data_IF_249572130373
#
_entry.id   IF_249572130373
#
_cell.length_a   1.000
_cell.length_b   1.000
_cell.length_c   1.000
_cell.angle_alpha   90.00
_cell.angle_beta   90.00
_cell.angle_gamma   90.00
#
_symmetry.space_group_name_H-M   'P 1'
#
loop_
_entity.id
_entity.type
_entity.pdbx_description
1 polymer ?
#
# COMPACT_ATOMS: atom_id res chain seq x y z
N UNK A 1 2.65 18.22 7.78
CA UNK A 1 3.06 16.80 6.71
C UNK A 1 3.50 15.84 7.06
N UNK A 2 2.78 14.68 7.24
CA UNK A 2 3.58 13.18 7.51
C UNK A 2 4.44 12.69 6.74
N UNK A 3 5.35 12.28 7.13
CA UNK A 3 7.14 12.15 6.54
C UNK A 3 7.10 10.38 6.53
N UNK A 4 5.59 9.76 7.09
CA UNK A 4 5.88 7.87 6.88
C UNK A 4 5.63 7.57 5.54
N UNK A 5 6.46 6.96 5.04
CA UNK A 5 6.86 6.46 3.80
C UNK A 5 6.27 4.67 4.06
N UNK A 6 4.93 4.23 3.03
CA UNK A 6 4.59 2.63 3.00
C UNK A 6 5.06 1.98 1.60
N UNK A 7 5.24 1.12 1.49
CA UNK A 7 5.69 0.22 0.16
C UNK A 7 4.32 0.58 -1.04
N UNK A 8 3.17 0.55 -0.50
CA UNK A 8 1.71 0.79 -1.37
C UNK A 8 1.41 2.34 -1.98
N UNK A 9 2.29 2.90 -1.13
CA UNK A 9 2.05 4.00 -1.49
C UNK A 9 2.88 4.46 -2.79
N UNK A 10 4.37 4.18 -2.63
CA UNK A 10 5.24 4.03 -3.56
C UNK A 10 5.00 3.12 -4.91
N UNK A 11 4.48 1.96 -4.83
CA UNK A 11 4.09 1.15 -5.50
C UNK A 11 2.60 1.57 -6.53
N UNK A 12 1.73 2.20 -6.23
CA UNK A 12 0.79 2.78 -7.07
C UNK A 12 1.22 3.89 -7.68
N UNK A 13 2.01 4.92 -7.05
CA UNK A 13 2.92 6.22 -7.91
C UNK A 13 3.46 5.68 -8.94
N UNK A 14 4.54 4.22 -8.46
CA UNK A 14 5.41 3.69 -9.59
C UNK A 14 4.08 3.00 -11.09
N UNK A 15 3.49 2.61 -10.64
CA UNK A 15 2.80 1.71 -11.50
C UNK A 15 1.57 2.85 -12.37
N UNK A 16 1.26 4.18 -11.78
CA UNK A 16 0.83 4.87 -12.38
C UNK A 16 1.38 5.66 -13.41
N UNK A 17 2.74 6.38 -12.92
CA UNK A 17 3.98 6.36 -13.98
C UNK A 17 4.41 5.96 -14.96
N UNK A 18 4.29 4.17 -14.64
CA UNK A 18 4.44 3.49 -16.13
C UNK A 18 3.38 3.23 -16.47
N UNK A 19 1.90 3.49 -16.70
CA UNK A 19 0.95 3.95 -17.33
C UNK A 19 0.99 5.07 -18.16
N UNK A 20 1.31 6.15 -17.22
CA UNK A 20 1.48 7.54 -17.92
C UNK A 20 2.58 7.47 -19.01
N UNK A 21 4.27 6.70 -18.84
CA UNK A 21 4.61 6.58 -19.84
C UNK A 21 4.32 5.85 -20.85
N UNK A 22 3.49 5.02 -20.83
CA UNK A 22 3.41 3.84 -21.80
C UNK A 22 2.26 4.49 -22.89
N UNK A 23 1.17 5.29 -21.90
CA UNK A 23 0.07 5.90 -22.75
C UNK A 23 0.96 7.34 -23.53
N UNK A 24 1.87 8.35 -22.94
CA UNK A 24 2.47 9.18 -23.46
C UNK A 24 3.83 9.45 -24.38
N UNK A 25 4.79 8.27 -23.58
CA UNK A 25 5.76 8.13 -24.87
C UNK A 25 6.60 9.21 -23.93
N UNK A 26 6.24 10.03 -22.88
CA UNK A 26 7.10 11.39 -22.64
C UNK A 26 8.40 11.24 -21.05
N UNK A 27 9.28 11.14 -21.71
CA UNK A 27 10.48 11.07 -20.86
C UNK A 27 10.13 11.42 -19.14
N UNK A 28 9.82 12.09 -19.10
CA UNK A 28 9.36 12.63 -17.59
C UNK A 28 8.87 11.42 -16.70
N UNK A 29 8.05 10.72 -17.34
CA UNK A 29 7.06 9.85 -16.39
C UNK A 29 8.40 8.43 -16.46
N UNK A 30 9.25 8.44 -17.30
CA UNK A 30 10.66 7.22 -17.68
C UNK A 30 11.19 7.70 -15.85
N UNK A 31 11.47 9.24 -16.29
CA UNK A 31 12.03 9.25 -14.91
C UNK A 31 11.56 8.88 -13.45
N UNK A 32 10.44 9.27 -13.55
CA UNK A 32 9.51 9.09 -12.21
C UNK A 32 9.47 7.13 -11.96
N UNK A 33 8.85 6.60 -13.18
CA UNK A 33 9.44 5.32 -12.78
C UNK A 33 10.92 4.73 -12.16
N UNK A 34 11.97 5.14 -13.09
CA UNK A 34 13.29 5.05 -12.14
C UNK A 34 13.92 5.22 -10.94
N UNK A 35 13.14 6.53 -10.46
CA UNK A 35 13.34 7.03 -9.34
C UNK A 35 12.24 6.25 -8.63
N UNK A 36 11.09 5.90 -8.42
CA UNK A 36 10.79 5.13 -7.65
C UNK A 36 10.86 3.90 -7.49
N UNK A 37 11.51 3.47 -8.27
CA UNK A 37 12.16 1.93 -8.20
C UNK A 37 13.61 1.57 -7.28
N UNK A 38 14.12 2.76 -7.65
CA UNK A 38 15.51 2.68 -7.21
C UNK A 38 15.10 3.58 -5.78
N UNK A 39 14.03 4.46 -5.15
CA UNK A 39 13.71 4.82 -4.14
C UNK A 39 13.31 3.48 -3.07
N UNK A 40 12.38 2.86 -3.98
CA UNK A 40 11.85 1.28 -3.88
C UNK A 40 12.85 0.87 -3.17
N UNK A 41 13.56 0.21 -3.86
CA UNK A 41 14.78 -0.89 -3.60
C UNK A 41 15.42 -0.32 -2.29
N UNK A 42 15.66 0.78 -1.98
CA UNK A 42 16.82 1.55 -1.45
C UNK A 42 16.00 1.73 0.06
N UNK A 43 14.16 1.93 0.07
CA UNK A 43 13.61 2.22 1.43
C UNK A 43 13.18 0.81 1.99
N UNK A 44 12.77 -0.01 0.97
CA UNK A 44 11.55 -1.23 1.28
C UNK A 44 12.31 -2.41 1.08
N UNK A 45 13.51 -2.64 1.30
CA UNK A 45 13.95 -4.01 0.97
C UNK A 45 14.45 -4.42 2.76
N UNK A 46 15.15 -5.73 2.83
CA UNK A 46 16.03 -5.60 3.69
C UNK A 46 17.32 -5.16 3.17
N UNK A 47 18.14 -4.83 4.31
CA UNK A 47 19.55 -4.32 4.07
C UNK A 47 20.47 -5.82 3.45
N UNK A 48 20.67 -5.45 2.24
CA UNK A 48 22.12 -6.54 0.79
C UNK A 48 21.05 -7.67 0.84
N UNK A 49 19.79 -7.65 0.94
CA UNK A 49 18.98 -9.60 0.38
C UNK A 49 17.87 -8.95 -0.42
N UNK A 50 17.17 -7.83 -1.05
CA UNK A 50 16.29 -7.51 -1.55
C UNK A 50 15.17 -8.07 -1.40
N UNK A 51 14.55 -8.08 -0.16
CA UNK A 51 13.75 -9.13 0.51
C UNK A 51 12.52 -7.91 1.09
N UNK A 52 11.63 -7.91 -0.21
CA UNK A 52 10.15 -6.67 0.55
C UNK A 52 10.06 -6.54 1.73
N UNK A 53 9.90 -5.05 2.23
CA UNK A 53 10.29 -5.16 3.66
C UNK A 53 8.99 -3.64 4.11
N UNK A 54 8.33 -3.77 5.27
CA UNK A 54 7.62 -2.44 5.84
C UNK A 54 8.59 -2.05 6.89
N UNK A 55 9.17 -1.32 6.75
CA UNK A 55 10.38 -0.69 7.55
C UNK A 55 10.12 -0.51 9.13
N UNK A 56 8.89 0.66 8.99
CA UNK A 56 7.97 0.75 10.51
C UNK A 56 7.33 0.18 11.14
N UNK A 57 6.70 -0.89 10.62
CA UNK A 57 6.05 -1.91 11.10
C UNK A 57 6.58 -3.36 11.34
N UNK A 58 7.15 -3.98 10.35
CA UNK A 58 7.69 -5.45 10.42
C UNK A 58 8.71 -5.46 11.63
N UNK A 59 9.78 -4.89 11.67
CA UNK A 59 10.91 -4.71 12.97
C UNK A 59 10.26 -5.16 14.13
N UNK A 60 9.51 -4.43 14.17
CA UNK A 60 8.56 -4.20 15.92
C UNK A 60 7.55 -5.24 15.65
N UNK A 61 6.31 -5.74 14.72
CA UNK A 61 5.53 -7.01 14.95
C UNK A 61 4.73 -5.81 15.17
N UNK A 62 4.75 -4.77 14.95
CA UNK A 62 3.39 -3.73 15.07
C UNK A 62 2.45 -3.55 14.10
N UNK A 63 2.72 -4.15 12.87
CA UNK A 63 1.79 -4.01 11.93
C UNK A 63 0.23 -4.57 11.78
N UNK A 64 -0.70 -3.08 11.60
CA UNK A 64 -1.77 -3.42 11.43
C UNK A 64 -2.69 -4.13 10.10
N UNK A 65 -3.75 -4.22 10.14
CA UNK A 65 -4.69 -5.29 8.98
C UNK A 65 -3.98 -4.58 7.44
N UNK A 66 -4.36 -3.45 7.71
CA UNK A 66 -3.88 -2.76 6.44
C UNK A 66 -2.41 -3.15 5.93
N UNK A 67 -1.57 -2.64 6.67
CA UNK A 67 -0.37 -2.74 6.68
C UNK A 67 0.30 -4.16 5.98
N UNK A 68 -0.21 -5.36 6.69
CA UNK A 68 -0.06 -6.40 6.19
C UNK A 68 -0.07 -6.66 5.00
N UNK A 69 -0.81 -6.03 4.18
CA UNK A 69 -1.20 -6.46 2.86
C UNK A 69 -0.46 -5.71 1.46
N UNK A 70 0.25 -4.43 1.91
CA UNK A 70 1.01 -3.76 1.45
C UNK A 70 2.18 -3.77 0.66
N UNK A 71 2.85 -4.94 1.10
CA UNK A 71 4.30 -5.76 0.18
C UNK A 71 3.95 -6.20 -1.09
N UNK A 72 2.59 -6.74 -0.66
CA UNK A 72 2.13 -7.49 -1.57
C UNK A 72 1.97 -6.65 -2.97
N UNK A 73 0.68 -5.99 -2.63
CA UNK A 73 0.60 -5.02 -3.25
C UNK A 73 1.90 -4.11 -4.62
N UNK A 74 2.48 -3.60 -3.70
CA UNK A 74 3.95 -3.08 -4.25
C UNK A 74 4.79 -3.95 -5.30
N UNK A 75 4.65 -5.46 -4.95
CA UNK A 75 5.10 -6.49 -5.82
C UNK A 75 4.76 -6.61 -7.19
N UNK A 76 2.97 -7.16 -6.83
CA UNK A 76 1.93 -6.47 -7.72
C UNK A 76 2.25 -5.58 -8.90
N UNK A 77 2.43 -4.58 -8.24
CA UNK A 77 2.64 -3.39 -9.12
C UNK A 77 4.02 -3.10 -9.62
N UNK A 78 5.27 -3.37 -9.30
CA UNK A 78 6.69 -3.95 -9.90
C UNK A 78 6.31 -4.69 -11.09
N UNK A 79 5.66 -5.72 -10.83
CA UNK A 79 5.35 -6.70 -12.02
C UNK A 79 4.81 -6.29 -13.24
N UNK A 80 3.57 -5.28 -12.69
CA UNK A 80 3.04 -4.63 -13.77
C UNK A 80 3.40 -3.68 -14.67
N UNK A 81 4.55 -3.22 -13.87
CA UNK A 81 5.77 -2.63 -14.46
C UNK A 81 6.27 -2.66 -15.47
N UNK A 82 6.72 -4.04 -15.09
CA UNK A 82 7.74 -4.86 -16.37
C UNK A 82 6.49 -5.23 -17.55
N UNK A 83 5.70 -5.36 -17.48
CA UNK A 83 4.78 -5.60 -18.94
C UNK A 83 4.40 -4.24 -19.63
N UNK A 84 4.71 -2.89 -18.43
CA UNK A 84 4.40 -1.37 -19.42
C UNK A 84 6.04 -1.55 -20.10
N UNK A 85 7.06 -1.35 -19.36
CA UNK A 85 8.33 -1.02 -19.89
C UNK A 85 8.93 -1.79 -19.10
N UNK A 86 9.69 -2.96 -20.55
CA UNK A 86 10.51 -3.75 -20.61
C UNK A 86 11.58 -3.77 -19.94
N UNK A 87 12.29 -2.58 -20.10
CA UNK A 87 13.69 -1.93 -19.85
C UNK A 87 13.89 -1.93 -18.43
N UNK A 88 12.69 -1.80 -17.39
CA UNK A 88 13.24 -2.22 -16.03
C UNK A 88 13.28 -3.44 -15.34
N UNK A 89 13.27 -4.18 -16.20
CA UNK A 89 13.04 -5.96 -15.75
C UNK A 89 13.67 -6.39 -14.97
N UNK A 90 15.05 -6.11 -15.45
CA UNK A 90 16.37 -6.71 -14.84
C UNK A 90 16.49 -6.29 -13.30
N UNK A 91 16.49 -4.75 -13.12
CA UNK A 91 16.68 -4.00 -11.72
C UNK A 91 15.23 -4.50 -10.62
N UNK A 92 14.15 -5.11 -11.78
CA UNK A 92 12.91 -4.90 -10.70
C UNK A 92 12.74 -7.02 -10.31
N UNK A 93 13.26 -7.50 -11.25
CA UNK A 93 13.19 -9.24 -11.12
C UNK A 93 13.92 -9.77 -9.97
N UNK A 94 15.11 -9.10 -9.53
CA UNK A 94 16.11 -9.60 -8.56
C UNK A 94 15.35 -9.60 -7.07
N UNK A 95 14.81 -8.66 -7.12
CA UNK A 95 13.89 -8.35 -5.89
C UNK A 95 12.80 -8.74 -5.70
N UNK A 96 11.82 -9.27 -6.80
CA UNK A 96 10.94 -10.46 -6.89
C UNK A 96 11.11 -11.59 -6.85
N UNK A 97 11.94 -12.30 -7.42
CA UNK A 97 12.50 -13.43 -7.37
C UNK A 97 12.87 -13.92 -5.69
N UNK A 98 13.94 -12.86 -5.37
CA UNK A 98 14.16 -13.00 -3.79
C UNK A 98 13.51 -13.18 -2.83
N UNK A 99 12.36 -11.67 -2.86
CA UNK A 99 11.29 -11.78 -2.24
C UNK A 99 10.06 -13.10 -2.09
N UNK A 100 10.30 -13.31 -3.59
CA UNK A 100 9.21 -14.54 -3.55
C UNK A 100 10.21 -15.89 -2.70
N UNK A 101 11.15 -16.30 -3.05
CA UNK A 101 11.57 -17.48 -2.24
C UNK A 101 11.60 -16.96 -0.47
N UNK A 102 12.33 -15.93 -0.39
CA UNK A 102 11.81 -15.68 0.96
C UNK A 102 10.52 -15.72 1.74
N UNK A 103 9.41 -14.96 1.19
CA UNK A 103 8.02 -15.64 1.02
C UNK A 103 7.94 -16.77 1.21
N UNK A 104 8.24 -17.63 0.85
CA UNK A 104 7.86 -19.37 -0.06
C UNK A 104 8.30 -19.52 1.29
N UNK A 105 9.67 -19.22 1.84
CA UNK A 105 10.64 -20.33 3.10
C UNK A 105 9.88 -19.79 4.16
N UNK A 106 9.11 -19.03 4.25
CA UNK A 106 8.07 -18.55 5.63
C UNK A 106 6.80 -19.74 6.24
N UNK A 107 6.38 -19.74 4.86
CA UNK A 107 4.76 -20.24 4.61
C UNK A 107 4.72 -22.06 4.79
N UNK A 108 5.47 -21.61 6.48
CA UNK A 108 5.53 -23.26 7.27
C UNK A 108 4.86 -23.43 8.17
N UNK A 109 3.96 -22.60 8.42
CA UNK A 109 3.45 -22.62 10.04
C UNK A 109 1.48 -23.05 9.93
N UNK A 110 1.80 -23.65 11.53
CA UNK A 110 0.56 -24.66 11.47
C UNK A 110 -0.28 -23.60 12.40
N UNK A 111 -0.50 -22.50 12.76
CA UNK A 111 -1.48 -21.61 13.81
C UNK A 111 -2.97 -22.46 13.90
N UNK A 112 -3.39 -23.33 15.01
CA UNK A 112 -4.44 -23.81 15.33
C UNK A 112 -5.07 -22.53 16.30
N UNK A 113 -4.80 -21.71 17.38
CA UNK A 113 -5.80 -20.62 17.86
C UNK A 113 -6.13 -19.31 16.78
N UNK A 114 -7.22 -19.02 17.31
CA UNK A 114 -7.20 -17.81 17.13
C UNK A 114 -6.70 -16.31 17.65
N UNK A 115 -5.98 -15.51 16.65
CA UNK A 115 -5.58 -14.37 17.47
C UNK A 115 -6.14 -13.23 16.99
N UNK A 116 -5.86 -11.78 17.91
CA UNK A 116 -6.65 -10.68 18.00
C UNK A 116 -7.43 -10.24 16.33
N UNK A 117 -8.50 -10.16 16.14
CA UNK A 117 -8.86 -9.92 14.70
C UNK A 117 -9.04 -11.06 13.51
N UNK A 118 -8.09 -12.14 13.63
CA UNK A 118 -8.12 -13.04 13.27
C UNK A 118 -8.25 -14.49 13.18
N UNK A 119 -9.20 -15.12 13.26
CA UNK A 119 -9.82 -16.50 12.78
C UNK A 119 -9.28 -17.36 13.17
N UNK A 120 -8.98 -18.68 13.45
CA UNK A 120 -8.08 -19.80 13.66
C UNK A 120 -7.89 -20.09 12.01
N UNK A 121 -6.82 -20.34 11.84
CA UNK A 121 -6.03 -20.66 10.19
C UNK A 121 -7.00 -21.80 9.85
N UNK A 122 -7.68 -21.43 8.08
CA UNK A 122 -8.31 -22.72 7.87
C UNK A 122 -8.05 -23.57 6.88
N UNK A 123 -6.50 -23.27 6.38
CA UNK A 123 -5.84 -23.54 5.49
C UNK A 123 -5.22 -25.13 6.12
N UNK A 124 -4.59 -25.78 5.27
CA UNK A 124 -3.76 -26.63 5.22
C UNK A 124 -2.04 -26.90 6.31
N UNK A 125 -2.18 -27.80 7.00
CA UNK A 125 -0.99 -27.19 8.46
C UNK A 125 0.22 -27.68 7.56
N UNK A 126 1.16 -26.70 7.96
CA UNK A 126 2.37 -25.99 7.21
C UNK A 126 2.56 -25.48 6.54
N UNK A 127 1.32 -25.10 5.68
CA UNK A 127 1.20 -24.00 4.98
C UNK A 127 0.85 -22.22 5.47
N UNK A 128 0.79 -22.22 6.42
CA UNK A 128 0.04 -20.99 6.65
C UNK A 128 1.60 -19.86 6.52
N UNK A 129 1.21 -18.72 5.86
CA UNK A 129 2.36 -17.45 5.75
C UNK A 129 2.70 -16.98 6.94
N UNK A 130 3.69 -16.31 6.90
CA UNK A 130 4.12 -15.01 8.13
C UNK A 130 3.77 -13.83 7.20
N UNK A 131 3.89 -12.66 7.82
CA UNK A 131 4.46 -11.63 7.48
C UNK A 131 5.73 -11.29 7.34
N UNK A 132 6.78 -11.61 8.35
CA UNK A 132 8.54 -11.38 8.55
C UNK A 132 8.82 -12.14 7.28
N UNK A 133 9.38 -12.12 6.52
CA UNK A 133 10.01 -12.71 5.51
C UNK A 133 11.62 -13.37 5.71
N UNK A 134 12.04 -12.22 6.35
CA UNK A 134 13.58 -11.99 7.36
C UNK A 134 13.60 -12.05 8.96
N UNK A 135 13.82 -12.96 9.72
CA UNK A 135 14.80 -14.33 9.02
C UNK A 135 13.54 -15.28 8.21
N UNK A 136 14.34 -15.72 6.93
CA UNK A 136 14.02 -16.64 6.36
C UNK A 136 13.82 -18.12 6.82
N UNK A 137 13.13 -19.11 6.63
CA UNK A 137 12.39 -20.44 6.88
C UNK A 137 12.01 -20.09 8.84
N UNK A 138 11.74 -18.66 8.91
CA UNK A 138 10.59 -18.99 10.30
C UNK A 138 9.93 -18.37 10.00
N UNK A 139 8.72 -19.14 10.78
CA UNK A 139 7.18 -18.71 11.04
C UNK A 139 7.29 -17.26 11.86
N UNK A 140 6.76 -16.27 11.66
CA UNK A 140 6.69 -15.45 13.09
C UNK A 140 5.56 -15.29 13.84
N UNK A 141 4.83 -16.10 13.67
CA UNK A 141 3.68 -16.48 14.37
C UNK A 141 2.06 -15.88 14.12
N UNK A 142 2.25 -14.69 12.74
CA UNK A 142 1.91 -13.66 12.38
C UNK A 142 0.46 -14.47 11.22
N UNK A 143 -0.73 -14.22 11.28
CA UNK A 143 -1.46 -15.25 10.12
C UNK A 143 -2.66 -14.18 9.84
N UNK A 144 -3.39 -14.47 8.50
CA UNK A 144 -4.48 -13.65 8.14
C UNK A 144 -4.56 -13.51 6.45
N UNK A 145 -5.26 -12.97 6.19
CA UNK A 145 -6.00 -12.51 4.93
C UNK A 145 -4.68 -11.42 3.87
N UNK A 146 -4.11 -10.77 5.31
CA UNK A 146 -2.82 -9.62 4.36
C UNK A 146 -1.79 -10.45 4.05
N UNK A 147 -1.06 -11.37 5.23
CA UNK A 147 -0.09 -11.89 5.17
C UNK A 147 -0.04 -13.44 3.79
N UNK A 148 -1.30 -13.78 3.76
CA UNK A 148 -1.14 -14.93 2.67
C UNK A 148 -1.30 -14.47 1.26
N UNK A 149 -2.10 -12.99 1.34
CA UNK A 149 -2.66 -12.43 0.04
C UNK A 149 -0.94 -11.88 -0.41
N UNK A 150 0.03 -11.42 0.49
CA UNK A 150 1.68 -10.73 0.14
C UNK A 150 2.30 -11.88 0.06
N UNK A 151 2.33 -13.04 0.78
CA UNK A 151 3.25 -14.43 0.65
C UNK A 151 2.46 -14.68 -0.93
N UNK A 152 0.84 -14.75 -1.75
CA UNK A 152 0.47 -15.17 -2.53
C UNK A 152 1.04 -14.12 -3.97
N UNK A 153 0.61 -13.08 -3.57
CA UNK A 153 1.33 -11.91 -4.50
C UNK A 153 3.04 -12.20 -5.32
N UNK A 154 3.67 -12.53 -3.91
CA UNK A 154 5.13 -12.71 -4.04
C UNK A 154 5.68 -13.74 -5.03
N UNK A 155 4.70 -14.81 -5.09
CA UNK A 155 5.19 -16.09 -5.68
C UNK A 155 4.48 -16.04 -7.29
N UNK A 156 2.82 -15.59 -6.99
CA UNK A 156 2.52 -15.60 -8.67
C UNK A 156 3.31 -14.78 -9.55
N UNK A 157 3.38 -13.26 -8.94
CA UNK A 157 3.92 -12.12 -10.05
C UNK A 157 4.96 -12.47 -10.74
N UNK A 158 6.16 -13.35 -9.98
CA UNK A 158 6.96 -14.27 -10.72
C UNK A 158 6.71 -15.07 -11.94
N UNK A 159 5.77 -14.66 -12.46
CA UNK A 159 5.20 -15.66 -13.47
C UNK A 159 4.85 -14.70 -14.40
N UNK A 160 5.61 -13.28 -14.32
CA UNK A 160 5.18 -12.03 -15.49
C UNK A 160 5.45 -12.78 -16.63
N UNK A 161 6.23 -13.37 -17.09
CA UNK A 161 6.88 -13.23 -18.51
C UNK A 161 5.90 -14.35 -19.27
N UNK A 162 5.21 -15.10 -18.83
CA UNK A 162 4.25 -15.97 -19.52
C UNK A 162 2.83 -14.91 -19.23
N UNK A 163 2.56 -14.03 -18.54
CA UNK A 163 1.85 -12.97 -18.64
C UNK A 163 1.40 -12.47 -20.02
N UNK A 164 0.40 -11.99 -20.30
CA UNK A 164 -0.16 -10.79 -21.53
C UNK A 164 -0.17 -9.22 -20.93
N UNK A 165 0.28 -8.87 -21.67
CA UNK A 165 0.22 -6.92 -21.40
C UNK A 165 -1.46 -6.92 -20.80
N UNK A 166 -1.72 -5.68 -20.28
CA UNK A 166 -2.54 -5.15 -19.83
C UNK A 166 -3.51 -4.59 -21.72
N UNK A 167 -4.74 -5.05 -22.04
CA UNK A 167 -5.23 -4.38 -22.91
C UNK A 167 -6.01 -3.52 -22.69
N UNK A 168 -6.22 -2.34 -23.57
CA UNK A 168 -6.99 -1.77 -23.71
C UNK A 168 -8.16 -2.06 -24.90
N UNK A 169 -8.79 -0.82 -24.96
CA UNK A 169 -10.22 -0.43 -25.83
C UNK A 169 -10.31 -1.47 -27.35
N UNK A 170 -9.09 -1.46 -27.47
CA UNK A 170 -8.34 -1.46 -29.44
C UNK A 170 -8.13 -2.97 -29.24
N UNK A 171 -7.38 -3.14 -27.92
CA UNK A 171 -6.40 -4.36 -27.90
C UNK A 171 -6.87 -5.49 -27.35
N UNK A 172 -8.07 -5.80 -27.53
CA UNK A 172 -8.86 -7.23 -26.44
C UNK A 172 -9.89 -7.25 -24.93
N UNK A 173 -9.55 -5.72 -24.62
CA UNK A 173 -10.39 -5.24 -23.55
C UNK A 173 -12.28 -5.59 -24.15
N UNK A 174 -12.96 -6.08 -22.84
CA UNK A 174 -14.23 -6.57 -23.10
C UNK A 174 -15.01 -6.11 -22.75
N UNK A 175 -14.29 -5.19 -21.48
CA UNK A 175 -15.53 -4.64 -20.53
C UNK A 175 -16.01 -3.20 -21.34
N UNK A 176 -17.50 -2.72 -21.30
CA UNK A 176 -17.75 -1.63 -21.85
C UNK A 176 -18.08 -0.39 -20.58
N UNK A 177 -17.05 0.65 -20.84
CA UNK A 177 -17.45 1.61 -20.70
C UNK A 177 -18.76 2.38 -19.88
N UNK A 178 -19.40 2.81 -19.05
CA UNK A 178 -20.42 3.70 -18.99
C UNK A 178 -20.21 5.12 -18.24
N UNK A 179 -20.08 5.99 -19.52
CA UNK A 179 -20.51 7.50 -19.65
C UNK A 179 -21.04 8.41 -18.10
N UNK A 180 -22.26 7.27 -17.65
CA UNK A 180 -22.53 8.30 -16.24
C UNK A 180 -21.51 7.43 -14.88
N UNK A 181 -21.12 6.61 -15.19
CA UNK A 181 -20.65 6.47 -14.03
C UNK A 181 -19.61 6.72 -13.39
N UNK A 182 -20.10 7.10 -11.70
CA UNK A 182 -20.57 7.85 -10.87
C UNK A 182 -21.34 9.34 -10.88
N UNK A 183 -22.93 9.66 -11.72
CA UNK A 183 -23.30 9.92 -12.19
C UNK A 183 -24.31 9.48 -11.65
N UNK A 184 -24.85 8.93 -11.45
CA UNK A 184 -26.21 8.10 -10.54
C UNK A 184 -26.73 9.24 -9.07
N UNK A 185 -26.91 9.77 -9.09
CA UNK A 185 -27.58 10.94 -8.08
C UNK A 185 -28.58 10.02 -7.48
N UNK A 186 -28.20 8.79 -6.61
CA UNK A 186 -29.03 8.48 -5.43
C UNK A 186 -28.05 8.59 -3.85
N UNK A 187 -27.94 9.38 -3.57
CA UNK A 187 -27.69 9.51 -2.02
C UNK A 187 -25.56 9.57 -1.82
N UNK A 188 -25.11 9.94 -2.54
CA UNK A 188 -23.25 10.07 -2.67
C UNK A 188 -23.45 11.97 -2.71
N UNK A 189 -24.15 13.09 -2.17
CA UNK A 189 -23.90 14.16 -1.82
C UNK A 189 -22.15 14.05 -1.78
N UNK A 190 -21.26 14.56 -2.74
CA UNK A 190 -19.74 15.41 -2.26
C UNK A 190 -20.68 16.37 -1.70
N UNK A 191 -20.49 15.97 -0.15
CA UNK A 191 -20.87 17.19 0.93
C UNK A 191 -20.69 19.06 0.23
N UNK A 192 -21.64 19.43 -0.15
CA UNK A 192 -21.62 20.89 -0.59
C UNK A 192 -21.71 21.16 0.69
N UNK A 193 -21.14 21.87 1.70
CA UNK A 193 -20.87 22.53 2.24
C UNK A 193 -21.75 24.06 1.86
N UNK A 194 -22.65 24.63 2.98
CA UNK A 194 -23.10 25.95 2.46
C UNK A 194 -21.83 26.97 2.42
N UNK A 195 -22.09 27.91 2.27
CA UNK A 195 -21.07 28.79 2.14
C UNK A 195 -20.68 29.88 3.82
N UNK A 196 -19.59 29.78 4.07
CA UNK A 196 -19.47 30.38 5.54
C UNK A 196 -19.93 31.95 5.29
N UNK A 197 -20.60 32.21 6.15
CA UNK A 197 -21.64 33.65 6.48
C UNK A 197 -20.71 34.18 7.36
N UNK A 198 -20.94 35.58 7.18
CA UNK A 198 -20.25 36.85 8.33
C UNK A 198 -21.17 36.20 9.36
N UNK A 199 -22.09 35.61 9.77
CA UNK A 199 -22.70 34.92 10.95
C UNK A 199 -21.86 34.08 12.04
N UNK A 200 -21.52 33.17 10.93
CA UNK A 200 -20.54 31.77 10.99
C UNK A 200 -18.97 32.61 12.04
N UNK A 201 -18.36 33.68 11.04
CA UNK A 201 -17.08 33.83 11.26
C UNK A 201 -17.34 34.40 12.74
N UNK A 202 -18.59 35.34 13.14
CA UNK A 202 -18.89 36.15 13.65
C UNK A 202 -18.44 35.21 15.37
N UNK A 203 -19.88 34.05 15.20
CA UNK A 203 -20.29 33.09 16.17
C UNK A 203 -18.56 32.63 16.57
N UNK A 204 -17.72 32.32 15.60
CA UNK A 204 -16.66 31.52 15.70
C UNK A 204 -15.43 32.05 16.58
N UNK A 205 -15.26 33.28 15.96
CA UNK A 205 -14.75 34.55 16.63
C UNK A 205 -15.09 34.47 17.93
N UNK A 206 -16.39 34.82 18.17
CA UNK A 206 -16.44 35.40 19.85
C UNK A 206 -16.97 33.98 20.82
N UNK A 207 -16.98 32.28 19.98
CA UNK A 207 -16.62 31.44 20.83
C UNK A 207 -15.04 31.01 21.08
N UNK A 208 -14.72 31.32 20.28
CA UNK A 208 -12.98 31.44 20.31
C UNK A 208 -12.13 32.04 21.03
N UNK A 209 -12.82 33.46 21.29
CA UNK A 209 -12.40 34.68 22.83
C UNK A 209 -12.67 34.20 23.91
N UNK A 210 -14.20 33.29 23.95
CA UNK A 210 -14.67 33.24 24.95
C UNK A 210 -13.97 31.74 25.68
N UNK A 211 -13.37 31.10 25.39
CA UNK A 211 -12.51 29.59 25.54
C UNK A 211 -11.19 30.01 25.97
N UNK A 212 -10.32 31.51 24.93
CA UNK A 212 -9.49 31.65 25.59
C UNK A 212 -9.44 32.67 26.76
N UNK A 213 -10.36 33.22 27.12
CA UNK A 213 -10.49 34.11 28.48
C UNK A 213 -10.89 33.41 29.31
N UNK A 214 -11.56 32.19 29.35
CA UNK A 214 -12.10 31.28 30.35
C UNK A 214 -10.21 30.31 30.45
N UNK A 215 -9.65 29.71 29.69
CA UNK A 215 -8.61 28.92 30.27
C UNK A 215 -7.85 29.81 30.33
N UNK A 216 -7.44 31.27 30.42
CA UNK A 216 -6.60 32.42 30.70
C UNK A 216 -6.96 32.57 32.03
N UNK A 217 -8.59 33.15 32.59
CA UNK A 217 -8.96 33.43 33.97
C UNK A 217 -8.59 32.18 34.37
N UNK A 218 -9.09 30.82 34.28
CA UNK A 218 -9.15 29.57 35.25
C UNK A 218 -7.36 29.41 35.85
N UNK A 219 -6.98 29.75 34.72
CA UNK A 219 -5.24 29.84 34.98
C UNK A 219 -4.80 31.25 36.21
N UNK A 220 -5.17 31.97 35.97
CA UNK A 220 -4.77 32.73 36.69
C UNK A 220 -5.64 32.83 38.11
N UNK A 221 -6.97 32.40 38.19
CA UNK A 221 -7.33 31.89 39.25
C UNK A 221 -6.80 30.77 40.31
N UNK A 222 -6.34 29.64 39.35
CA UNK A 222 -5.48 28.52 39.93
C UNK A 222 -3.95 29.33 40.71
N UNK A 223 -3.64 29.86 40.19
CA UNK A 223 -1.91 30.71 40.26
C UNK A 223 -1.92 31.69 41.47
N UNK A 224 -3.12 32.07 42.26
CA UNK A 224 -3.79 32.70 43.37
C UNK A 224 -3.60 31.92 44.64
#
# INVERSE_FOLDING_TARGET
MDRTEWTYNSGIFLHGSAVMYDVTKDAKWKTHVDGLIKHGIEKFTVDGDNIAYEQLCEPHGTCDDDQRSFKGYWLRWLSATITLIPDVKDTVWSLMTTSAQAAASVCIGSPTAAISGHPPFKGMAGTACGFKWNPTKTFDGSFGVGEQMSALSALIYTLVDDAAAPVTNSTGGTSTGNPGAGSKSDSEKIRVFDPITTADRAGAGILTTLIIGGVIGGCAFVSL
#
